data_IF_016670309642
#
_entry.id   IF_016670309642
#
_cell.length_a   1.000
_cell.length_b   1.000
_cell.length_c   1.000
_cell.angle_alpha   90.00
_cell.angle_beta   90.00
_cell.angle_gamma   90.00
#
_symmetry.space_group_name_H-M   'P 1'
#
loop_
_entity.id
_entity.type
_entity.pdbx_description
1 polymer ?
#
# COMPACT_ATOMS: atom_id res chain seq x y z
N UNK A 1 45.14 3.03 6.58
CA UNK A 1 44.91 2.68 7.62
C UNK A 1 43.37 2.57 7.35
N UNK A 2 42.22 1.29 6.53
CA UNK A 2 41.13 1.32 6.53
C UNK A 2 40.49 0.28 7.29
N UNK A 3 39.57 1.12 8.30
CA UNK A 3 38.34 0.81 9.39
C UNK A 3 37.56 -0.28 8.23
N UNK A 4 38.02 -1.51 7.43
CA UNK A 4 37.36 -2.35 7.06
C UNK A 4 35.86 -3.02 8.29
N UNK A 5 34.53 -3.02 7.93
CA UNK A 5 34.05 -3.44 8.80
C UNK A 5 33.30 -4.54 8.52
N UNK A 6 32.80 -5.56 9.18
CA UNK A 6 32.39 -6.43 9.18
C UNK A 6 31.10 -7.08 8.76
N UNK A 7 30.89 -7.48 7.58
CA UNK A 7 29.85 -7.61 6.43
C UNK A 7 29.64 -9.38 6.15
N UNK A 8 28.27 -9.56 7.13
CA UNK A 8 28.00 -10.85 7.25
C UNK A 8 26.42 -10.61 5.82
N UNK A 9 27.22 -11.79 4.76
CA UNK A 9 26.18 -12.11 3.68
C UNK A 9 25.03 -12.85 4.08
N UNK A 10 23.80 -12.30 3.76
CA UNK A 10 22.27 -13.60 4.47
C UNK A 10 21.98 -13.61 2.84
N UNK A 11 22.92 -14.06 2.14
CA UNK A 11 22.11 -14.92 0.97
C UNK A 11 20.95 -13.58 -0.19
N UNK A 12 20.17 -14.40 -0.88
CA UNK A 12 19.58 -13.65 -1.75
C UNK A 12 18.83 -12.69 -0.96
N UNK A 13 18.56 -11.94 -1.32
CA UNK A 13 17.34 -10.68 -0.89
C UNK A 13 16.03 -11.24 -1.02
N UNK A 14 15.40 -11.89 -0.33
CA UNK A 14 13.18 -12.09 -0.73
C UNK A 14 12.69 -11.20 -0.41
N UNK A 15 12.94 -10.31 0.55
CA UNK A 15 12.09 -9.06 1.02
C UNK A 15 12.87 -7.85 1.65
N UNK A 16 12.04 -7.19 0.96
CA UNK A 16 12.57 -5.26 1.21
C UNK A 16 11.61 -4.58 1.20
N UNK A 17 11.21 -4.43 2.48
CA UNK A 17 10.45 -2.89 2.77
C UNK A 17 9.39 -3.45 1.96
N UNK A 18 8.61 -4.82 2.61
CA UNK A 18 7.14 -5.87 2.10
C UNK A 18 7.52 -6.06 0.62
N UNK A 19 8.05 -5.57 0.15
CA UNK A 19 8.17 -5.92 -1.49
C UNK A 19 8.90 -7.40 -1.37
N UNK A 20 7.63 -8.20 -2.07
CA UNK A 20 8.28 -9.86 -2.21
C UNK A 20 9.23 -9.95 -3.29
N UNK A 21 10.72 -10.32 -3.19
CA UNK A 21 11.61 -10.03 -4.53
C UNK A 21 11.99 -11.86 -4.51
N UNK A 22 11.67 -12.19 -6.02
CA UNK A 22 11.53 -13.23 -6.57
C UNK A 22 12.62 -13.27 -7.91
N UNK A 23 14.08 -13.46 -7.09
CA UNK A 23 15.27 -13.57 -8.06
C UNK A 23 15.83 -15.18 -8.80
N UNK A 24 15.22 -14.69 -10.28
CA UNK A 24 14.71 -16.00 -11.12
C UNK A 24 16.09 -15.79 -12.00
N UNK A 25 16.70 -16.62 -13.31
CA UNK A 25 17.29 -16.77 -14.04
C UNK A 25 17.52 -16.06 -15.13
N UNK A 26 15.90 -15.45 -15.34
CA UNK A 26 15.87 -14.32 -16.50
C UNK A 26 15.13 -12.83 -16.06
N UNK A 27 15.37 -12.71 -15.11
CA UNK A 27 15.63 -11.52 -13.84
C UNK A 27 14.65 -11.57 -12.26
N UNK A 28 14.41 -10.65 -11.96
CA UNK A 28 14.05 -10.02 -10.86
C UNK A 28 12.45 -9.55 -11.15
N UNK A 29 11.80 -10.48 -10.23
CA UNK A 29 10.38 -10.28 -10.06
C UNK A 29 9.73 -9.79 -8.74
N UNK A 30 9.23 -8.41 -8.66
CA UNK A 30 9.02 -7.70 -7.60
C UNK A 30 7.50 -7.82 -7.22
N UNK A 31 6.77 -8.35 -6.17
CA UNK A 31 5.18 -8.24 -5.85
C UNK A 31 5.38 -7.58 -4.67
N UNK A 32 4.06 -6.73 -4.32
CA UNK A 32 3.12 -6.36 -3.07
C UNK A 32 2.01 -7.33 -2.56
N UNK A 33 1.71 -8.61 -2.99
CA UNK A 33 0.81 -9.23 -3.11
C UNK A 33 0.29 -9.30 -1.90
N UNK A 34 1.67 -9.91 -0.39
CA UNK A 34 1.47 -10.32 0.93
C UNK A 34 1.22 -8.55 1.43
N UNK A 35 1.30 -7.62 1.16
CA UNK A 35 1.39 -6.82 1.77
C UNK A 35 0.05 -6.24 1.66
N UNK A 36 -0.60 -5.91 0.30
CA UNK A 36 -2.04 -5.79 -0.04
C UNK A 36 -3.23 -7.09 1.19
N UNK A 37 -2.50 -7.85 1.08
CA UNK A 37 -3.53 -8.90 2.23
C UNK A 37 -3.32 -8.58 3.34
N UNK A 38 -2.23 -7.96 4.10
CA UNK A 38 -2.49 -7.20 5.42
C UNK A 38 -2.72 -6.50 5.76
N UNK A 39 -3.19 -5.23 4.20
CA UNK A 39 -3.65 -4.16 4.43
C UNK A 39 -5.26 -4.32 4.74
N UNK A 40 -5.38 -5.35 3.93
CA UNK A 40 -7.29 -6.16 3.69
C UNK A 40 -7.86 -6.85 4.97
N UNK A 41 -6.48 -7.73 5.60
CA UNK A 41 -6.57 -8.03 6.61
C UNK A 41 -7.37 -6.87 8.19
N UNK A 42 -6.13 -6.15 7.57
CA UNK A 42 -5.97 -5.14 9.17
C UNK A 42 -7.24 -4.33 9.13
N UNK A 43 -8.03 -4.11 7.95
CA UNK A 43 -8.75 -2.81 7.85
C UNK A 43 -10.23 -3.61 7.48
N UNK A 44 -10.07 -4.77 7.86
CA UNK A 44 -11.69 -6.22 7.59
C UNK A 44 -12.12 -5.99 6.25
N UNK A 45 -11.43 -5.93 5.23
CA UNK A 45 -11.91 -5.75 4.06
C UNK A 45 -11.48 -7.56 2.90
N UNK A 46 -11.24 -8.56 3.49
CA UNK A 46 -10.71 -9.59 3.47
C UNK A 46 -12.41 -10.22 2.51
N UNK A 47 -13.70 -9.87 3.15
CA UNK A 47 -14.70 -10.23 2.53
C UNK A 47 -15.27 -9.75 1.68
N UNK A 48 -14.77 -7.94 1.65
CA UNK A 48 -15.25 -7.08 0.64
C UNK A 48 -15.71 -7.58 -1.15
N UNK A 49 -16.87 -6.95 -1.60
CA UNK A 49 -16.42 -7.32 -2.76
C UNK A 49 -15.44 -6.58 -3.44
N UNK A 50 -14.81 -7.92 -4.97
CA UNK A 50 -13.92 -6.71 -5.26
C UNK A 50 -14.45 -5.72 -6.75
N UNK A 51 -13.73 -4.59 -6.88
CA UNK A 51 -14.39 -3.35 -7.71
C UNK A 51 -13.28 -3.08 -8.86
N UNK A 52 -13.64 -3.21 -9.90
CA UNK A 52 -12.90 -2.85 -10.95
C UNK A 52 -12.17 -1.27 -11.05
N UNK A 53 -13.55 -0.38 -10.54
CA UNK A 53 -13.09 0.99 -10.44
C UNK A 53 -12.53 1.11 -9.08
N UNK A 54 -11.55 1.87 -9.21
CA UNK A 54 -11.17 2.24 -7.46
C UNK A 54 -11.34 3.84 -7.28
N UNK A 55 -12.41 4.47 -7.59
CA UNK A 55 -13.25 4.94 -7.31
C UNK A 55 -14.16 5.57 -8.29
N UNK A 56 -15.57 6.21 -7.85
CA UNK A 56 -17.01 6.42 -8.88
C UNK A 56 -16.32 7.97 -9.48
N UNK A 57 -16.76 8.21 -10.87
CA UNK A 57 -16.26 9.05 -11.05
C UNK A 57 -17.64 10.15 -11.13
N UNK A 58 -16.91 11.56 -10.73
CA UNK A 58 -17.62 13.17 -10.26
C UNK A 58 -17.99 13.25 -9.14
N UNK A 59 -17.43 11.77 -7.81
CA UNK A 59 -17.45 12.33 -6.15
C UNK A 59 -17.29 13.75 -6.23
N UNK A 60 -18.01 14.80 -5.59
CA UNK A 60 -17.81 15.68 -4.51
C UNK A 60 -17.83 15.13 -2.87
N UNK A 61 -16.28 15.39 -3.05
CA UNK A 61 -16.69 15.39 -1.55
C UNK A 61 -17.22 16.26 -1.10
N UNK A 62 -18.05 16.58 0.19
CA UNK A 62 -18.40 17.04 0.90
C UNK A 62 -18.21 16.87 2.09
N UNK A 63 -18.15 17.86 2.93
CA UNK A 63 -17.89 18.02 4.57
C UNK A 63 -19.25 17.82 5.03
N UNK A 64 -19.46 16.47 5.80
CA UNK A 64 -20.96 15.81 6.44
C UNK A 64 -20.69 16.54 7.85
N UNK A 65 -21.28 17.40 8.53
CA UNK A 65 -21.02 17.27 9.50
C UNK A 65 -22.17 16.79 10.82
N UNK A 66 -22.76 15.52 9.94
CA UNK A 66 -23.80 14.59 10.53
C UNK A 66 -23.20 13.02 10.68
N UNK A 67 -21.84 12.82 10.30
CA UNK A 67 -21.52 11.56 10.12
C UNK A 67 -20.61 11.51 11.22
N UNK A 68 -21.20 9.80 11.80
CA UNK A 68 -20.26 9.44 13.02
C UNK A 68 -18.75 9.43 12.41
N UNK A 69 -18.04 10.40 13.93
CA UNK A 69 -16.60 10.33 14.13
C UNK A 69 -15.88 9.45 13.53
N UNK A 70 -15.44 9.19 12.47
CA UNK A 70 -14.61 8.48 12.20
C UNK A 70 -12.84 9.10 12.96
N UNK A 71 -12.53 7.97 13.57
CA UNK A 71 -10.93 7.53 14.24
C UNK A 71 -10.03 8.02 13.22
N UNK A 72 -9.47 9.33 13.07
CA UNK A 72 -8.67 9.99 12.81
C UNK A 72 -7.20 9.65 12.21
N UNK A 73 -6.85 9.05 13.13
CA UNK A 73 -5.51 7.85 13.29
C UNK A 73 -5.82 6.49 12.56
N UNK A 74 -7.09 5.99 12.39
CA UNK A 74 -7.42 4.86 11.75
C UNK A 74 -7.38 4.89 10.14
N UNK A 75 -8.02 5.96 9.74
CA UNK A 75 -8.36 6.86 8.32
C UNK A 75 -6.96 7.08 8.32
N UNK A 76 -5.89 7.80 8.40
CA UNK A 76 -4.39 8.61 8.04
C UNK A 76 -3.76 6.95 8.03
N UNK A 77 -3.95 5.94 8.71
CA UNK A 77 -2.83 4.88 8.56
C UNK A 77 -3.50 3.93 7.28
N UNK A 78 -4.69 3.58 7.04
CA UNK A 78 -5.25 3.29 5.83
C UNK A 78 -5.03 3.67 4.68
N UNK A 79 -4.68 5.38 4.90
CA UNK A 79 -4.51 6.57 3.44
C UNK A 79 -2.14 6.40 3.42
N UNK A 80 -2.04 5.85 4.44
CA UNK A 80 -0.26 5.10 4.56
C UNK A 80 -0.43 4.13 3.44
N UNK A 81 -0.93 3.25 3.74
CA UNK A 81 -0.94 1.60 3.76
C UNK A 81 -1.23 1.62 1.98
N UNK A 82 -2.60 2.86 1.64
CA UNK A 82 -2.75 2.09 0.25
C UNK A 82 -1.80 3.50 -0.16
N UNK A 83 -1.25 4.23 -0.11
CA UNK A 83 -0.18 5.33 -0.97
C UNK A 83 1.19 4.31 -1.07
N UNK A 84 1.14 3.62 -0.15
CA UNK A 84 2.68 2.45 -0.39
C UNK A 84 2.66 1.54 -1.22
N UNK A 85 0.78 1.04 -1.31
CA UNK A 85 0.25 -0.36 -2.20
C UNK A 85 0.57 0.70 -4.23
N UNK A 86 0.29 1.80 -4.24
CA UNK A 86 0.52 2.57 -5.38
C UNK A 86 2.21 2.56 -6.14
N UNK A 87 2.77 2.48 -5.32
CA UNK A 87 4.07 1.88 -6.38
C UNK A 87 4.04 0.51 -7.26
N UNK A 88 3.47 -0.65 -7.24
CA UNK A 88 3.32 -1.45 -7.49
C UNK A 88 1.79 -1.72 -8.19
N UNK A 89 1.09 -0.99 -8.01
CA UNK A 89 -0.58 -0.59 -8.32
C UNK A 89 -0.57 0.60 -8.69
N UNK A 90 -0.21 1.00 -9.72
CA UNK A 90 -0.81 2.40 -10.63
C UNK A 90 -2.56 2.75 -10.48
N UNK A 91 -3.00 1.77 -10.75
CA UNK A 91 -4.66 1.80 -11.52
C UNK A 91 -5.07 2.45 -10.18
N UNK A 92 -4.99 1.92 -9.43
CA UNK A 92 -5.08 3.07 -8.20
C UNK A 92 -4.78 4.33 -7.34
N UNK A 93 -3.81 5.03 -8.20
CA UNK A 93 -2.81 5.83 -7.90
C UNK A 93 -3.99 7.33 -7.83
N UNK A 94 -4.53 7.17 -8.89
CA UNK A 94 -5.64 8.38 -9.03
C UNK A 94 -6.63 8.47 -7.81
N UNK A 95 -7.55 7.34 -7.28
CA UNK A 95 -8.53 7.65 -6.42
C UNK A 95 -7.58 7.84 -4.88
N UNK A 96 -6.48 6.93 -5.17
CA UNK A 96 -6.03 7.39 -3.67
C UNK A 96 -5.43 9.21 -3.27
N UNK A 97 -4.85 9.55 -4.60
CA UNK A 97 -4.65 11.12 -4.41
C UNK A 97 -5.52 11.81 -4.35
N UNK A 98 -6.38 11.96 -4.89
CA UNK A 98 -7.96 12.15 -5.16
C UNK A 98 -8.33 12.47 -3.19
N UNK A 99 -8.28 11.28 -2.37
CA UNK A 99 -9.07 11.38 -0.84
C UNK A 99 -8.02 12.28 -0.66
N UNK A 100 -6.20 12.42 -0.82
CA UNK A 100 -5.19 12.88 0.35
C UNK A 100 -5.33 14.23 -0.30
N UNK A 101 -6.11 14.69 -1.06
CA UNK A 101 -5.92 16.31 -1.51
C UNK A 101 -6.75 17.11 -0.88
N UNK A 102 -7.69 16.47 -0.63
CA UNK A 102 -8.97 16.78 -0.12
C UNK A 102 -9.22 16.52 2.00
N UNK A 103 -7.79 16.45 2.33
CA UNK A 103 -7.76 16.35 3.78
C UNK A 103 -6.87 17.44 4.32
#
# INVERSE_FOLDING_TARGET
MTLEFDMTDVGLMTYYLSLEVKQMEDGIFISQEGYAKKNLEKFKMLDCNPVNTPMECGVKLSTFDSEEKVDSNLFKSLMRSLRYLTFSRPDILFAVGYEMMDM
#
